data_IF_160555947945
#
_entry.id   IF_160555947945
#
_cell.length_a   1.000
_cell.length_b   1.000
_cell.length_c   1.000
_cell.angle_alpha   90.00
_cell.angle_beta   90.00
_cell.angle_gamma   90.00
#
_symmetry.space_group_name_H-M   'P 1'
#
loop_
_entity.id
_entity.type
_entity.pdbx_description
1 polymer ?
#
# COMPACT_ATOMS: atom_id res chain seq x y z
N UNK A 1 -21.69 -11.23 -8.43
CA UNK A 1 -20.74 -10.42 -8.40
C UNK A 1 -21.39 -9.39 -9.90
N UNK A 2 -22.04 -8.21 -9.64
CA UNK A 2 -21.83 -7.33 -10.84
C UNK A 2 -20.64 -7.12 -11.75
N UNK A 3 -19.66 -7.79 -11.33
CA UNK A 3 -18.72 -7.73 -12.67
C UNK A 3 -18.23 -5.81 -12.50
N UNK A 4 -18.32 -5.19 -11.53
CA UNK A 4 -17.90 -3.56 -11.93
C UNK A 4 -16.49 -3.69 -11.13
N UNK A 5 -16.17 -2.35 -11.18
CA UNK A 5 -15.13 -1.71 -10.28
C UNK A 5 -15.44 -0.48 -9.32
N UNK A 6 -14.85 -0.19 -8.93
CA UNK A 6 -14.84 0.60 -7.08
C UNK A 6 -13.66 1.68 -7.68
N UNK A 7 -13.98 2.91 -7.74
CA UNK A 7 -12.77 3.91 -7.35
C UNK A 7 -13.24 5.11 -6.44
N UNK A 8 -12.35 4.90 -5.72
CA UNK A 8 -12.47 5.80 -4.61
C UNK A 8 -13.73 6.17 -4.19
N UNK A 9 -13.88 4.33 -3.26
CA UNK A 9 -15.64 4.64 -2.85
C UNK A 9 -17.00 4.81 -3.60
N UNK A 10 -16.75 5.19 -5.18
CA UNK A 10 -17.50 4.59 -6.03
C UNK A 10 -17.95 3.99 -7.01
N UNK A 11 -18.68 3.09 -6.86
CA UNK A 11 -19.44 2.06 -7.78
C UNK A 11 -19.38 2.44 -9.23
N UNK A 12 -18.30 2.12 -10.11
CA UNK A 12 -18.99 2.26 -11.41
C UNK A 12 -20.46 1.75 -11.92
N UNK A 13 -20.78 0.38 -11.18
CA UNK A 13 -21.57 0.11 -11.56
C UNK A 13 -22.74 0.79 -11.99
N UNK A 14 -23.25 1.63 -11.08
CA UNK A 14 -23.85 3.04 -11.13
C UNK A 14 -24.32 3.57 -11.91
N UNK A 15 -23.38 3.97 -13.18
CA UNK A 15 -23.01 4.66 -14.06
C UNK A 15 -23.63 3.64 -15.55
N UNK A 16 -23.98 2.48 -14.95
CA UNK A 16 -24.23 1.35 -16.08
C UNK A 16 -23.06 0.79 -16.76
N UNK A 17 -22.00 0.70 -16.24
CA UNK A 17 -20.93 -0.21 -16.96
C UNK A 17 -20.78 -1.48 -16.30
N UNK A 18 -20.17 -2.46 -16.94
CA UNK A 18 -19.84 -3.55 -16.84
C UNK A 18 -18.79 -3.82 -17.37
N UNK A 19 -17.57 -4.55 -16.36
CA UNK A 19 -16.80 -5.20 -16.58
C UNK A 19 -16.65 -6.26 -17.25
N UNK A 20 -16.16 -6.45 -18.45
CA UNK A 20 -16.22 -7.93 -19.21
C UNK A 20 -14.89 -8.83 -18.95
N UNK A 21 -13.99 -7.93 -18.98
CA UNK A 21 -12.36 -8.69 -18.56
C UNK A 21 -11.95 -7.54 -18.31
N UNK A 22 -10.84 -8.05 -17.55
CA UNK A 22 -9.53 -7.55 -17.09
C UNK A 22 -8.17 -8.12 -17.33
N UNK A 23 -7.12 -7.71 -17.61
CA UNK A 23 -6.03 -8.12 -18.22
C UNK A 23 -5.29 -7.22 -17.19
N UNK A 24 -4.51 -7.97 -16.02
CA UNK A 24 -3.51 -7.69 -15.04
C UNK A 24 -2.33 -8.05 -15.94
N UNK A 25 -1.64 -7.01 -16.66
CA UNK A 25 0.01 -7.27 -16.98
C UNK A 25 0.47 -7.63 -15.76
N UNK A 26 0.87 -9.28 -16.14
CA UNK A 26 2.10 -9.60 -15.46
C UNK A 26 3.38 -8.86 -14.69
N UNK A 27 3.62 -8.52 -13.81
CA UNK A 27 4.73 -7.09 -13.45
C UNK A 27 5.72 -7.72 -13.93
N UNK A 28 6.49 -6.79 -14.48
CA UNK A 28 7.41 -6.44 -15.01
C UNK A 28 8.67 -6.37 -14.22
N UNK A 29 9.92 -7.04 -14.30
CA UNK A 29 10.97 -6.81 -13.43
C UNK A 29 11.80 -6.04 -14.59
N UNK A 30 12.65 -4.50 -14.28
CA UNK A 30 13.80 -3.90 -14.87
C UNK A 30 14.99 -4.22 -13.89
N UNK A 31 15.85 -5.45 -15.19
CA UNK A 31 16.64 -6.25 -14.49
C UNK A 31 17.94 -5.55 -15.41
N UNK A 32 19.19 -5.09 -14.54
CA UNK A 32 20.11 -4.65 -15.05
C UNK A 32 21.14 -5.68 -15.58
N UNK A 33 21.63 -5.88 -16.99
CA UNK A 33 22.38 -7.00 -17.30
C UNK A 33 23.88 -6.43 -17.39
N UNK A 34 25.00 -7.21 -16.62
CA UNK A 34 26.49 -7.07 -17.30
C UNK A 34 26.82 -7.87 -17.83
N UNK A 35 26.84 -8.15 -19.10
CA UNK A 35 27.87 -8.93 -19.85
C UNK A 35 29.07 -8.95 -20.07
N UNK A 36 29.90 -10.25 -19.45
CA UNK A 36 31.23 -10.53 -19.71
C UNK A 36 31.48 -11.54 -20.48
N UNK A 37 32.67 -11.80 -21.01
CA UNK A 37 33.28 -12.55 -22.66
C UNK A 37 32.98 -13.96 -22.46
N UNK A 38 32.68 -14.37 -20.73
CA UNK A 38 31.83 -15.94 -20.59
C UNK A 38 30.54 -15.87 -20.27
N UNK A 39 29.99 -14.73 -19.40
CA UNK A 39 28.72 -15.12 -18.67
C UNK A 39 28.37 -13.53 -18.49
N UNK A 40 26.88 -13.96 -18.01
CA UNK A 40 26.21 -12.15 -17.60
C UNK A 40 25.86 -12.54 -16.28
N UNK A 41 25.99 -11.31 -15.81
CA UNK A 41 25.51 -11.32 -14.30
C UNK A 41 23.83 -10.68 -14.23
N UNK A 42 22.96 -10.77 -13.39
CA UNK A 42 21.88 -9.69 -13.55
C UNK A 42 21.69 -9.34 -11.73
N UNK A 43 21.36 -7.63 -12.34
CA UNK A 43 21.24 -6.73 -10.99
C UNK A 43 20.30 -7.46 -10.11
N UNK A 44 19.80 -7.20 -8.81
CA UNK A 44 18.69 -7.16 -8.12
C UNK A 44 17.69 -6.42 -9.43
N UNK A 45 16.36 -6.83 -9.85
CA UNK A 45 15.04 -6.20 -10.50
C UNK A 45 14.41 -5.42 -9.44
N UNK A 46 13.79 -4.51 -9.99
CA UNK A 46 13.03 -3.35 -9.77
C UNK A 46 11.66 -3.66 -10.47
N UNK A 47 10.98 -3.93 -9.57
CA UNK A 47 9.06 -3.96 -10.05
C UNK A 47 8.93 -2.56 -10.94
N UNK A 48 8.37 -2.76 -12.12
CA UNK A 48 7.99 -1.24 -12.74
C UNK A 48 6.19 -0.89 -12.55
N UNK A 49 6.37 0.38 -12.61
CA UNK A 49 4.41 0.37 -12.43
C UNK A 49 3.76 -1.17 -13.36
N UNK A 50 2.55 -0.82 -12.68
CA UNK A 50 1.57 -1.73 -12.86
C UNK A 50 0.58 -0.99 -13.80
N UNK A 51 0.66 -1.66 -15.23
CA UNK A 51 -0.82 -0.85 -16.01
C UNK A 51 -1.75 -2.33 -15.72
N UNK A 52 -2.94 -1.82 -15.80
CA UNK A 52 -4.60 -2.79 -15.63
C UNK A 52 -5.39 -2.30 -16.48
N UNK A 53 -5.25 -2.85 -17.43
CA UNK A 53 -6.83 -2.87 -18.51
C UNK A 53 -7.86 -3.41 -18.12
N UNK A 54 -9.15 -2.62 -18.18
CA UNK A 54 -10.12 -2.96 -18.01
C UNK A 54 -10.96 -3.10 -19.24
N UNK A 55 -11.42 -4.09 -20.01
CA UNK A 55 -12.55 -4.07 -20.74
C UNK A 55 -13.93 -3.76 -20.43
N UNK A 56 -14.50 -3.09 -20.46
CA UNK A 56 -15.98 -2.60 -20.42
C UNK A 56 -16.83 -2.38 -21.68
N UNK A 57 -18.23 -2.77 -21.22
CA UNK A 57 -19.45 -2.47 -21.89
C UNK A 57 -20.43 -1.11 -21.27
N UNK A 58 -20.64 0.05 -21.96
CA UNK A 58 -21.33 0.58 -21.22
C UNK A 58 -23.05 0.94 -21.61
N UNK A 59 -23.91 0.53 -21.04
CA UNK A 59 -25.42 0.68 -21.72
C UNK A 59 -25.91 2.04 -21.00
N UNK A 60 -26.89 2.35 -21.98
CA UNK A 60 -27.53 3.39 -22.06
C UNK A 60 -29.20 3.54 -22.00
N UNK A 61 -30.21 4.65 -22.41
CA UNK A 61 -31.14 4.13 -23.29
C UNK A 61 -31.28 5.27 -24.41
N UNK A 62 -30.58 6.10 -24.53
CA UNK A 62 -30.25 6.66 -26.25
C UNK A 62 -28.81 6.82 -26.28
N UNK A 63 -28.10 7.57 -27.81
CA UNK A 63 -26.70 7.82 -27.19
C UNK A 63 -26.34 9.14 -26.73
N UNK A 64 -27.17 9.94 -26.25
CA UNK A 64 -26.91 10.89 -25.60
C UNK A 64 -26.77 10.42 -24.31
N UNK A 65 -27.67 9.53 -23.41
CA UNK A 65 -27.38 8.88 -21.98
C UNK A 65 -26.36 8.10 -21.99
N UNK A 66 -25.83 7.85 -23.22
CA UNK A 66 -24.38 6.37 -22.90
C UNK A 66 -23.04 7.95 -23.31
N UNK A 67 -23.46 8.73 -23.73
CA UNK A 67 -22.36 9.55 -23.65
C UNK A 67 -22.55 10.51 -22.24
N UNK A 68 -23.46 10.96 -21.59
CA UNK A 68 -23.61 11.46 -20.42
C UNK A 68 -22.87 10.88 -19.34
N UNK A 69 -23.95 9.50 -19.25
CA UNK A 69 -22.85 8.59 -18.46
C UNK A 69 -21.63 8.53 -18.55
N UNK A 70 -20.59 8.44 -19.88
CA UNK A 70 -19.32 8.22 -19.93
C UNK A 70 -18.09 9.56 -19.48
N UNK A 71 -19.02 10.69 -19.77
CA UNK A 71 -18.31 11.95 -19.14
C UNK A 71 -18.48 11.72 -17.29
N UNK A 72 -19.69 11.24 -16.86
CA UNK A 72 -19.64 10.90 -15.73
C UNK A 72 -18.75 10.11 -15.09
N UNK A 73 -18.25 9.00 -15.57
CA UNK A 73 -17.34 8.19 -15.48
C UNK A 73 -16.07 8.83 -15.68
N UNK A 74 -15.85 9.27 -16.64
CA UNK A 74 -14.44 10.19 -16.59
C UNK A 74 -13.98 11.20 -15.75
N UNK A 75 -15.25 12.13 -15.45
CA UNK A 75 -14.99 13.27 -14.31
C UNK A 75 -14.89 12.09 -13.18
N UNK A 76 -15.22 10.81 -12.58
CA UNK A 76 -15.35 10.84 -11.50
C UNK A 76 -13.76 9.84 -11.64
N UNK A 77 -13.19 9.35 -12.96
CA UNK A 77 -11.48 8.78 -12.99
C UNK A 77 -10.37 9.94 -12.94
N UNK A 78 -10.83 11.06 -13.13
CA UNK A 78 -9.50 11.96 -13.24
C UNK A 78 -9.85 13.25 -12.11
N UNK A 79 -10.89 13.35 -11.61
CA UNK A 79 -10.84 13.93 -10.15
C UNK A 79 -9.83 14.25 -8.98
N UNK A 80 -8.87 12.83 -8.96
CA UNK A 80 -8.13 13.08 -8.39
C UNK A 80 -6.77 12.65 -9.62
N UNK A 81 -5.89 12.53 -9.02
CA UNK A 81 -4.04 12.32 -9.40
C UNK A 81 -4.22 10.49 -9.19
N UNK A 82 -4.55 9.97 -8.33
CA UNK A 82 -4.30 8.32 -7.92
C UNK A 82 -5.57 8.00 -6.60
N UNK A 83 -6.21 7.65 -7.14
CA UNK A 83 -7.45 6.89 -6.60
C UNK A 83 -7.00 5.39 -6.05
N UNK A 84 -8.16 4.97 -5.47
CA UNK A 84 -8.57 3.45 -4.54
C UNK A 84 -9.13 2.44 -5.78
N UNK A 85 -8.51 1.86 -6.42
CA UNK A 85 -9.52 1.29 -7.39
C UNK A 85 -9.23 -0.39 -7.06
N UNK A 86 -10.69 -0.92 -6.90
CA UNK A 86 -11.13 -2.29 -5.87
C UNK A 86 -11.62 -2.86 -7.35
N UNK A 87 -11.99 -4.19 -7.75
CA UNK A 87 -12.38 -5.12 -8.79
C UNK A 87 -13.52 -5.72 -7.53
N UNK A 88 -14.61 -5.77 -8.29
CA UNK A 88 -15.51 -6.96 -7.42
C UNK A 88 -15.12 -8.34 -7.15
N UNK A 89 -14.41 -9.13 -8.15
CA UNK A 89 -14.27 -10.34 -8.33
C UNK A 89 -13.10 -10.42 -7.08
N UNK A 90 -12.63 -9.27 -6.72
CA UNK A 90 -11.15 -8.99 -5.51
C UNK A 90 -11.46 -7.94 -4.79
N UNK A 91 -12.55 -8.10 -4.11
CA UNK A 91 -12.71 -6.46 -3.25
C UNK A 91 -12.06 -6.67 -1.88
N UNK A 92 -10.88 -7.73 -1.67
CA UNK A 92 -10.56 -7.52 -0.24
C UNK A 92 -9.05 -6.67 -0.61
N UNK A 93 -9.01 -6.42 -1.63
CA UNK A 93 -7.15 -5.46 -2.55
C UNK A 93 -7.84 -4.26 -2.95
N UNK A 94 -7.44 -3.51 -2.89
CA UNK A 94 -7.35 -2.58 -3.89
C UNK A 94 -5.91 -2.09 -4.24
N UNK A 95 -5.45 -1.38 -5.40
CA UNK A 95 -4.40 -0.82 -5.92
C UNK A 95 -4.50 0.95 -6.06
N UNK A 96 -3.58 1.30 -5.91
CA UNK A 96 -3.54 2.89 -6.23
C UNK A 96 -3.36 2.98 -7.74
N UNK A 97 -4.01 3.68 -7.97
CA UNK A 97 -4.19 3.77 -9.60
C UNK A 97 -4.64 5.39 -9.98
N UNK A 98 -3.95 5.54 -11.32
CA UNK A 98 -4.56 6.79 -12.17
C UNK A 98 -5.37 6.20 -13.29
N UNK A 99 -6.28 7.34 -13.86
CA UNK A 99 -6.81 6.98 -15.05
C UNK A 99 -5.33 7.39 -15.94
N UNK A 100 -5.00 6.17 -17.34
CA UNK A 100 -4.27 6.56 -18.23
C UNK A 100 -4.70 6.66 -19.36
N UNK A 101 -5.53 6.05 -19.63
CA UNK A 101 -6.33 6.04 -21.01
C UNK A 101 -7.46 5.13 -21.00
N UNK A 102 -9.00 5.71 -21.80
CA UNK A 102 -10.17 5.18 -21.69
C UNK A 102 -10.14 5.81 -23.03
N UNK A 103 -10.27 4.43 -23.97
CA UNK A 103 -10.43 3.76 -25.25
C UNK A 103 -12.23 3.36 -25.64
N UNK A 104 -12.81 3.76 -26.46
CA UNK A 104 -14.46 3.29 -26.39
C UNK A 104 -14.41 3.76 -28.20
N UNK A 105 -15.55 2.51 -28.54
CA UNK A 105 -16.35 2.72 -29.61
C UNK A 105 -17.82 1.96 -29.47
N UNK A 106 -18.71 3.01 -30.29
CA UNK A 106 -20.09 2.50 -30.32
C UNK A 106 -20.44 1.29 -30.85
N UNK A 107 -20.65 0.51 -30.01
CA UNK A 107 -21.33 -0.75 -30.54
C UNK A 107 -22.77 -0.78 -31.26
N UNK A 108 -23.41 0.30 -30.60
CA UNK A 108 -24.95 0.73 -30.96
C UNK A 108 -25.24 2.05 -30.28
N UNK A 109 -26.17 2.59 -30.83
CA UNK A 109 -26.82 3.82 -30.21
C UNK A 109 -27.03 4.10 -28.70
N UNK A 110 -27.00 2.22 -27.97
CA UNK A 110 -27.50 2.20 -26.96
C UNK A 110 -26.29 1.60 -26.02
N UNK A 111 -25.00 1.06 -27.04
CA UNK A 111 -23.75 0.93 -26.43
C UNK A 111 -22.63 1.24 -26.81
N UNK A 112 -21.51 1.44 -25.55
CA UNK A 112 -20.50 1.56 -26.33
C UNK A 112 -19.73 0.13 -25.43
N UNK A 113 -18.44 -0.27 -26.18
CA UNK A 113 -17.63 -0.91 -25.10
C UNK A 113 -15.87 -1.00 -25.70
N UNK A 114 -15.16 -0.94 -25.05
CA UNK A 114 -14.14 -0.05 -24.80
C UNK A 114 -12.76 -0.69 -24.01
N UNK A 115 -11.55 -0.08 -23.56
CA UNK A 115 -10.70 -0.29 -22.47
C UNK A 115 -10.36 0.72 -21.24
N UNK A 116 -10.82 0.98 -20.36
CA UNK A 116 -9.92 1.47 -19.38
C UNK A 116 -8.46 1.56 -18.92
N UNK A 117 -7.74 2.02 -18.94
CA UNK A 117 -6.37 1.54 -18.97
C UNK A 117 -6.33 2.24 -17.51
N UNK A 118 -5.17 1.67 -16.62
CA UNK A 118 -5.25 2.57 -15.08
C UNK A 118 -3.22 1.88 -15.40
N UNK A 119 -2.87 3.17 -14.43
CA UNK A 119 -1.67 2.93 -13.81
C UNK A 119 -1.76 3.15 -12.64
N UNK A 120 -0.61 2.13 -11.91
CA UNK A 120 -0.43 2.09 -10.91
C UNK A 120 0.84 2.57 -10.74
N UNK A 121 1.57 3.68 -9.57
CA UNK A 121 2.80 3.86 -9.96
C UNK A 121 3.43 2.77 -9.11
N UNK A 122 2.64 2.66 -7.88
CA UNK A 122 3.38 1.44 -6.94
C UNK A 122 2.16 0.14 -7.65
N UNK A 123 2.89 -0.57 -7.68
CA UNK A 123 2.79 -2.28 -8.30
C UNK A 123 1.95 -2.83 -7.65
N UNK A 124 1.96 -2.66 -6.12
CA UNK A 124 1.69 -3.56 -4.91
C UNK A 124 -0.21 -3.19 -5.18
N UNK A 125 -0.85 -4.71 -4.54
CA UNK A 125 -2.12 -4.75 -4.12
C UNK A 125 -1.96 -4.66 -2.56
N UNK A 126 -2.82 -3.39 -2.35
CA UNK A 126 -3.24 -3.17 -0.64
C UNK A 126 -4.51 -4.22 -0.09
N UNK A 127 -4.32 -4.25 1.10
CA UNK A 127 -5.82 -4.98 1.55
C UNK A 127 -6.55 -3.74 2.09
N UNK A 128 -7.40 -3.97 1.68
CA UNK A 128 -8.91 -3.04 1.85
C UNK A 128 -8.96 -3.19 3.59
N UNK A 129 -8.53 -3.60 4.44
CA UNK A 129 -8.82 -4.20 6.04
C UNK A 129 -7.09 -3.53 6.32
N UNK A 130 -7.43 -2.95 7.20
CA UNK A 130 -6.61 -2.20 7.84
C UNK A 130 -6.15 -3.16 9.12
N UNK A 131 -4.82 -3.65 9.66
CA UNK A 131 -4.69 -4.03 10.44
C UNK A 131 -4.01 -2.87 11.75
N UNK A 132 -4.54 -2.99 12.97
CA UNK A 132 -4.25 -2.12 14.17
C UNK A 132 -4.32 -2.98 15.73
N UNK A 133 -2.86 -2.84 16.15
CA UNK A 133 -2.22 -3.98 17.10
C UNK A 133 -1.89 -2.85 17.79
N UNK A 134 -2.43 -3.41 19.25
CA UNK A 134 -1.45 -2.52 20.41
C UNK A 134 -0.97 -3.66 21.51
N UNK A 135 0.32 -3.16 21.92
CA UNK A 135 1.03 -3.92 22.88
C UNK A 135 1.38 -3.29 24.04
N UNK A 136 1.08 -3.25 25.05
CA UNK A 136 1.80 -2.98 26.59
C UNK A 136 3.30 -3.43 26.61
N UNK A 137 3.99 -2.57 26.65
CA UNK A 137 5.46 -2.63 27.27
C UNK A 137 5.56 -2.39 28.59
N UNK A 138 5.80 -3.84 29.02
CA UNK A 138 6.33 -4.50 30.62
C UNK A 138 7.37 -4.57 31.06
N UNK A 139 8.13 -4.58 30.18
CA UNK A 139 9.84 -4.95 30.36
C UNK A 139 10.66 -4.42 29.32
N UNK A 140 11.87 -4.60 30.02
CA UNK A 140 12.95 -4.14 28.51
C UNK A 140 13.97 -5.15 28.41
N UNK A 141 14.19 -5.69 27.45
CA UNK A 141 13.07 -5.41 26.21
C UNK A 141 12.20 -6.35 26.53
N UNK A 142 11.15 -5.51 25.26
CA UNK A 142 9.76 -6.43 24.79
C UNK A 142 9.55 -6.94 23.54
N UNK A 143 9.66 -7.76 23.49
CA UNK A 143 9.13 -8.90 22.72
C UNK A 143 7.32 -8.58 21.70
N UNK A 144 7.46 -8.79 20.81
CA UNK A 144 5.95 -8.51 20.27
C UNK A 144 5.85 -9.41 18.80
N UNK A 145 4.52 -10.23 19.09
CA UNK A 145 4.98 -11.18 17.58
C UNK A 145 3.50 -10.38 16.91
N UNK A 146 4.01 -9.77 15.30
CA UNK A 146 3.15 -9.62 14.02
C UNK A 146 2.68 -10.29 13.20
N UNK A 147 0.86 -10.90 13.00
CA UNK A 147 1.24 -11.73 11.43
C UNK A 147 0.78 -11.07 10.69
N UNK A 148 1.72 -11.01 9.45
CA UNK A 148 0.97 -10.64 8.25
C UNK A 148 0.76 -11.39 7.42
N UNK A 149 -0.58 -11.10 6.26
CA UNK A 149 -0.83 -12.10 5.13
C UNK A 149 0.16 -11.36 4.33
N UNK A 150 -0.93 -11.66 2.77
CA UNK A 150 0.15 -10.66 1.68
C UNK A 150 0.97 -11.77 0.49
N UNK A 151 1.66 -11.37 0.00
CA UNK A 151 2.87 -11.64 -0.81
C UNK A 151 3.76 -10.80 -1.17
N UNK A 152 4.02 -9.53 -0.56
CA UNK A 152 4.88 -8.45 -0.30
C UNK A 152 5.15 -7.89 0.85
N UNK A 153 6.79 -7.31 0.64
CA UNK A 153 6.68 -7.06 2.08
C UNK A 153 5.98 -5.91 2.56
N UNK A 154 5.82 -5.96 3.73
CA UNK A 154 4.37 -4.98 4.53
C UNK A 154 5.37 -3.66 4.98
N UNK A 155 4.72 -2.49 5.06
CA UNK A 155 5.73 -1.07 5.39
C UNK A 155 4.34 -1.00 6.65
N UNK A 156 4.93 -1.09 7.98
CA UNK A 156 4.24 -0.36 9.00
C UNK A 156 4.28 0.49 9.53
N UNK A 157 3.11 1.26 10.31
CA UNK A 157 3.83 2.32 11.00
C UNK A 157 3.70 1.96 12.72
N UNK A 158 4.75 2.20 13.04
CA UNK A 158 5.15 1.46 14.61
C UNK A 158 4.90 3.33 15.25
N UNK A 159 3.46 2.94 16.55
CA UNK A 159 3.81 4.46 17.44
C UNK A 159 4.09 3.65 18.83
N UNK A 160 5.05 4.23 19.13
CA UNK A 160 5.61 3.81 20.92
C UNK A 160 5.27 5.34 21.56
N UNK A 161 4.39 5.04 22.83
CA UNK A 161 4.40 5.90 23.42
C UNK A 161 4.65 5.58 24.66
N UNK A 162 5.23 6.56 25.19
CA UNK A 162 6.24 6.43 26.59
C UNK A 162 5.07 6.70 27.93
N UNK A 163 5.20 5.25 28.52
CA UNK A 163 4.30 5.24 30.17
C UNK A 163 5.37 6.26 30.97
N UNK A 164 6.43 6.69 31.05
CA UNK A 164 7.56 6.91 31.84
C UNK A 164 8.64 7.97 31.16
N UNK A 165 9.80 8.44 31.63
CA UNK A 165 10.64 9.48 30.94
C UNK A 165 11.89 8.36 30.80
N UNK A 166 11.96 8.34 29.52
CA UNK A 166 12.82 7.51 28.75
C UNK A 166 14.38 8.44 28.41
N UNK A 167 15.01 7.58 28.99
CA UNK A 167 16.49 8.19 28.25
C UNK A 167 17.02 7.29 26.97
N UNK A 168 17.43 7.62 25.76
CA UNK A 168 17.62 6.90 24.75
C UNK A 168 18.57 6.38 24.92
N UNK A 169 19.10 5.37 23.91
CA UNK A 169 18.81 4.98 22.61
C UNK A 169 17.49 3.77 22.68
N UNK A 170 16.41 4.36 21.97
CA UNK A 170 15.29 3.76 21.85
C UNK A 170 15.28 3.12 20.37
N UNK A 171 15.07 1.19 20.48
CA UNK A 171 14.95 0.63 18.97
C UNK A 171 14.14 -0.13 19.16
N UNK A 172 13.06 -0.52 17.58
CA UNK A 172 12.39 -1.23 17.22
C UNK A 172 13.70 -2.21 16.13
N UNK A 173 13.07 -3.38 16.46
CA UNK A 173 13.88 -4.39 15.84
C UNK A 173 12.84 -5.36 15.28
N UNK A 174 12.99 -5.79 13.80
CA UNK A 174 12.66 -7.18 13.20
C UNK A 174 13.88 -8.37 13.39
N UNK A 175 13.70 -9.39 13.87
CA UNK A 175 14.50 -10.23 14.22
C UNK A 175 14.53 -10.99 13.33
N UNK A 176 13.52 -11.15 12.40
CA UNK A 176 13.21 -11.85 10.79
C UNK A 176 13.90 -11.24 9.59
N UNK A 177 14.04 -10.22 9.98
CA UNK A 177 14.66 -8.97 8.67
C UNK A 177 16.00 -8.75 8.85
N UNK A 178 16.25 -9.00 10.33
CA UNK A 178 17.28 -8.33 10.62
C UNK A 178 17.54 -6.70 10.58
N UNK A 179 16.68 -6.11 10.53
CA UNK A 179 16.52 -4.75 10.40
C UNK A 179 16.38 -3.97 11.90
N UNK A 180 16.97 -2.89 12.09
CA UNK A 180 16.66 -2.43 13.32
C UNK A 180 16.87 -0.73 13.20
N UNK A 181 16.13 0.16 13.27
CA UNK A 181 15.79 1.34 13.73
C UNK A 181 16.56 1.97 14.98
N UNK A 182 17.50 2.71 15.59
CA UNK A 182 17.41 2.94 16.57
C UNK A 182 17.05 5.04 16.71
N UNK A 183 16.59 5.32 17.68
CA UNK A 183 16.61 6.58 17.91
C UNK A 183 17.35 6.97 19.21
N UNK A 184 18.08 7.56 19.30
CA UNK A 184 19.13 8.39 20.39
C UNK A 184 18.57 9.97 20.94
N UNK A 185 17.81 10.08 21.51
CA UNK A 185 17.04 10.97 22.19
C UNK A 185 16.07 10.58 22.88
N UNK A 186 14.99 11.53 23.73
CA UNK A 186 14.18 11.38 25.20
C UNK A 186 12.76 11.42 25.06
N UNK A 187 12.18 10.77 25.74
CA UNK A 187 10.60 10.88 26.10
C UNK A 187 10.29 11.32 27.30
N UNK A 188 9.14 12.45 27.93
CA UNK A 188 8.78 12.23 28.60
C UNK A 188 7.59 11.70 28.48
N UNK A 189 7.09 11.13 29.53
CA UNK A 189 6.11 10.30 29.87
C UNK A 189 4.58 11.10 28.98
N UNK A 190 3.65 10.43 28.44
CA UNK A 190 3.00 10.36 27.47
C UNK A 190 3.41 10.92 26.03
N UNK A 191 4.47 11.24 25.57
CA UNK A 191 5.19 11.52 24.07
C UNK A 191 4.88 10.08 23.51
N UNK A 192 4.84 11.19 21.95
CA UNK A 192 4.86 9.46 20.98
C UNK A 192 6.01 9.35 20.46
N UNK A 193 6.55 8.67 19.93
CA UNK A 193 7.53 8.02 18.47
C UNK A 193 6.98 7.50 17.37
N UNK A 194 6.35 8.08 16.20
CA UNK A 194 5.93 7.34 15.81
C UNK A 194 7.47 6.93 14.12
N UNK A 195 7.34 5.88 14.19
CA UNK A 195 7.98 5.45 13.19
C UNK A 195 7.37 4.66 11.74
N UNK A 196 7.68 6.17 10.76
CA UNK A 196 6.65 5.75 9.67
C UNK A 196 7.73 4.40 8.40
N UNK A 197 7.43 3.70 7.92
CA UNK A 197 8.41 2.59 7.03
C UNK A 197 7.63 2.75 5.72
N UNK A 198 6.57 3.31 5.87
CA UNK A 198 6.55 4.15 4.40
C UNK A 198 6.79 4.85 3.63
N UNK A 199 6.98 6.06 4.91
CA UNK A 199 7.42 7.76 4.18
C UNK A 199 8.83 7.50 4.62
N UNK A 200 9.54 6.65 4.99
CA UNK A 200 11.11 6.92 5.80
C UNK A 200 11.11 7.71 7.00
N UNK A 201 10.37 8.33 7.56
CA UNK A 201 9.96 8.94 8.69
C UNK A 201 9.96 8.62 9.88
N UNK A 202 11.07 9.46 10.90
CA UNK A 202 10.73 9.36 12.17
C UNK A 202 10.20 10.92 12.93
N UNK A 203 8.54 10.55 13.59
CA UNK A 203 8.25 11.54 14.09
C UNK A 203 8.44 11.62 15.92
N UNK A 204 8.61 12.78 16.10
CA UNK A 204 8.51 12.88 17.95
C UNK A 204 6.86 14.19 18.17
N UNK A 205 6.28 13.57 18.68
CA UNK A 205 4.89 14.54 18.76
C UNK A 205 4.10 14.88 17.50
N UNK A 206 4.32 14.03 16.62
CA UNK A 206 3.67 14.39 14.83
C UNK A 206 4.86 15.53 14.25
N UNK A 207 5.81 15.98 15.06
CA UNK A 207 7.10 16.58 14.52
C UNK A 207 8.06 15.73 13.76
N UNK A 208 8.95 16.14 12.62
CA UNK A 208 9.90 14.91 12.16
C UNK A 208 11.14 15.21 13.35
N UNK A 209 11.82 13.80 13.43
CA UNK A 209 12.77 13.84 14.07
C UNK A 209 13.86 13.21 13.92
N UNK A 210 14.56 13.30 12.31
CA UNK A 210 15.38 12.29 11.89
C UNK A 210 17.19 12.61 12.24
N UNK A 211 17.13 13.75 13.14
CA UNK A 211 18.97 13.76 13.01
C UNK A 211 19.46 12.85 14.03
N UNK A 212 18.67 12.02 15.01
CA UNK A 212 19.26 11.00 16.11
C UNK A 212 18.56 9.75 15.56
N UNK A 213 18.15 9.71 14.65
CA UNK A 213 18.15 8.40 13.84
C UNK A 213 19.07 7.61 13.23
N UNK A 214 19.47 6.39 13.53
CA UNK A 214 20.46 5.63 12.71
C UNK A 214 19.49 4.47 12.27
N UNK A 215 20.33 3.47 11.65
CA UNK A 215 20.18 1.96 11.26
C UNK A 215 19.06 1.89 9.80
N UNK A 216 18.34 0.76 9.88
CA UNK A 216 17.30 0.28 8.81
C UNK A 216 15.66 0.50 9.84
N UNK A 217 14.78 1.17 8.99
CA UNK A 217 13.29 0.63 9.07
C UNK A 217 13.02 -0.24 8.82
N UNK A 218 12.69 -0.98 9.93
CA UNK A 218 11.98 -2.50 10.21
C UNK A 218 11.15 -2.69 9.70
N UNK A 219 10.87 -3.36 8.52
CA UNK A 219 9.84 -4.53 7.90
C UNK A 219 8.87 -5.42 8.07
N UNK A 220 8.10 -5.59 7.51
CA UNK A 220 7.32 -7.03 7.83
C UNK A 220 7.29 -7.74 6.51
N UNK A 221 7.89 -9.08 7.26
CA UNK A 221 7.73 -10.05 5.90
C UNK A 221 6.33 -10.85 5.48
N UNK A 222 5.92 -11.16 4.33
CA UNK A 222 4.64 -11.25 4.04
C UNK A 222 4.34 -12.84 4.56
N UNK A 223 3.05 -13.16 4.33
CA UNK A 223 2.62 -14.90 4.90
C UNK A 223 3.16 -15.21 6.01
N UNK A 224 3.46 -14.72 7.59
CA UNK A 224 4.03 -15.25 8.59
C UNK A 224 3.91 -14.10 9.69
N UNK A 225 4.26 -14.91 10.59
CA UNK A 225 4.38 -14.18 11.90
C UNK A 225 5.76 -13.63 12.41
N UNK A 226 5.88 -12.42 12.29
CA UNK A 226 7.10 -11.35 12.43
C UNK A 226 7.80 -11.27 14.49
N UNK A 227 8.91 -11.30 14.48
CA UNK A 227 9.19 -11.29 15.84
C UNK A 227 9.43 -9.67 15.96
N UNK A 228 8.77 -8.83 16.59
CA UNK A 228 9.32 -7.89 16.87
C UNK A 228 10.26 -7.39 18.16
N UNK A 229 11.08 -6.85 18.23
CA UNK A 229 11.89 -6.00 19.53
C UNK A 229 12.04 -4.41 19.71
N UNK A 230 11.66 -4.51 20.93
CA UNK A 230 11.44 -2.99 21.36
C UNK A 230 12.54 -2.92 22.41
N UNK A 231 13.56 -1.91 22.57
CA UNK A 231 14.63 -1.67 23.34
C UNK A 231 14.34 -0.29 23.87
N UNK A 232 14.64 -0.18 25.27
CA UNK A 232 14.66 1.32 25.52
C UNK A 232 13.63 1.74 26.34
N UNK A 233 12.54 0.72 26.44
CA UNK A 233 11.47 1.14 26.78
C UNK A 233 11.35 0.50 27.86
N UNK A 234 11.24 1.45 29.25
CA UNK A 234 11.33 0.59 30.96
C UNK A 234 10.31 -0.68 30.66
N UNK A 235 9.39 -0.01 31.87
CA UNK A 235 8.19 -1.10 32.50
C UNK A 235 7.14 -0.49 31.74
N UNK A 236 6.98 1.08 31.06
CA UNK A 236 5.72 1.50 31.01
C UNK A 236 5.64 2.09 29.68
N UNK A 237 4.35 1.38 28.94
CA UNK A 237 4.29 2.26 27.34
C UNK A 237 3.37 1.34 26.43
N UNK A 238 3.41 1.67 25.35
CA UNK A 238 2.56 1.06 24.29
C UNK A 238 3.66 0.85 23.33
N UNK A 239 3.16 -0.04 22.22
CA UNK A 239 3.67 -0.14 20.46
C UNK A 239 2.11 -0.43 20.13
N UNK A 240 1.92 0.64 19.64
CA UNK A 240 0.70 0.62 18.33
C UNK A 240 1.78 0.43 16.79
N UNK A 241 1.06 -0.75 16.05
CA UNK A 241 1.50 -1.16 14.98
C UNK A 241 0.01 -0.63 14.06
N UNK A 242 0.08 0.05 12.99
CA UNK A 242 -0.46 0.02 12.30
C UNK A 242 0.35 -0.19 10.48
N UNK A 243 -0.91 -1.08 10.09
CA UNK A 243 -0.83 -1.74 8.42
C UNK A 243 -1.90 -2.38 7.79
N UNK A 244 -1.38 -2.14 6.60
CA UNK A 244 -1.86 -3.33 5.25
C UNK A 244 -1.31 -4.07 5.01
N UNK A 245 -1.91 -5.37 4.36
CA UNK A 245 -1.11 -6.39 3.98
C UNK A 245 -0.59 -6.35 2.20
N UNK A 246 0.62 -6.14 1.78
CA UNK A 246 0.79 -5.75 0.43
C UNK A 246 1.15 -7.38 -0.37
N UNK A 247 0.34 -7.39 -1.44
CA UNK A 247 0.61 -8.35 -2.60
C UNK A 247 0.93 -7.85 -3.99
N UNK A 248 1.95 -9.14 -3.75
CA UNK A 248 2.63 -8.73 -5.95
C UNK A 248 1.33 -9.13 -6.32
#
# INVERSE_FOLDING_TARGET
MSSSLTFNSVDLSTYGITITRIKDNQTSFKRGVTQLDTRAYASKGKRESLKIDAEFILAGSSLSDVQDKLASIKSILTAVETGELIFDYRSEIYYNAALDEIDGENLTQKYISGTMSFLCADPYGYSTTETDQTDNITTDPKAVTITVGGSALTLPVFTLTAGESLSGPISVKNNDTGEELIWDNSLVDTDELEIDTEHWVVKKNGTESMTDVSGQFPRLLPGRTNAIVITGFGTTGTLQTVFRSRYI
#
